data_IF_558164018884
#
_entry.id   IF_558164018884
#
_cell.length_a   1.000
_cell.length_b   1.000
_cell.length_c   1.000
_cell.angle_alpha   90.00
_cell.angle_beta   90.00
_cell.angle_gamma   90.00
#
_symmetry.space_group_name_H-M   'P 1'
#
loop_
_entity.id
_entity.type
_entity.pdbx_description
1 polymer ?
#
# COMPACT_ATOMS: atom_id res chain seq x y z
N UNK A 1 -4.44 -30.75 19.09
CA UNK A 1 -5.44 -29.91 18.02
C UNK A 1 -5.22 -28.09 18.63
N UNK A 2 -4.68 -27.64 17.35
CA UNK A 2 -4.21 -26.05 17.33
C UNK A 2 -5.33 -25.25 17.83
N UNK A 3 -4.75 -24.59 18.99
CA UNK A 3 -5.75 -23.73 19.94
C UNK A 3 -5.46 -21.84 19.04
N UNK A 4 -6.59 -21.96 18.79
CA UNK A 4 -7.29 -20.51 18.05
C UNK A 4 -7.90 -19.34 18.50
N UNK A 5 -7.65 -18.18 18.63
CA UNK A 5 -6.75 -17.45 17.46
C UNK A 5 -5.08 -17.95 17.89
N UNK A 6 -4.49 -18.02 16.39
CA UNK A 6 -3.56 -17.79 16.41
C UNK A 6 -2.69 -16.64 16.50
N UNK A 7 -1.67 -16.07 17.72
CA UNK A 7 -1.08 -14.78 17.70
C UNK A 7 0.16 -14.58 16.58
N UNK A 8 0.28 -13.71 16.04
CA UNK A 8 1.02 -13.68 15.21
C UNK A 8 1.24 -11.94 14.79
N UNK A 9 2.66 -11.99 15.07
CA UNK A 9 3.08 -10.76 14.34
C UNK A 9 3.82 -10.46 13.42
N UNK A 10 3.75 -9.37 12.82
CA UNK A 10 4.61 -9.15 11.21
C UNK A 10 5.53 -8.37 11.29
N UNK A 11 6.78 -8.56 10.60
CA UNK A 11 7.78 -7.84 10.62
C UNK A 11 7.85 -7.12 9.30
N UNK A 12 8.18 -5.83 9.32
CA UNK A 12 8.52 -4.87 8.57
C UNK A 12 8.71 -5.49 6.41
N UNK A 13 9.97 -6.67 7.07
CA UNK A 13 10.24 -7.52 5.86
C UNK A 13 9.56 -8.23 5.19
N UNK A 14 8.42 -9.24 6.20
CA UNK A 14 6.83 -9.63 5.22
C UNK A 14 6.33 -8.73 4.58
N UNK A 15 6.38 -7.83 5.02
CA UNK A 15 5.32 -6.31 4.20
C UNK A 15 5.86 -6.02 2.99
N UNK A 16 7.13 -6.31 3.04
CA UNK A 16 8.08 -5.77 1.83
C UNK A 16 8.66 -6.84 0.69
N UNK A 17 8.37 -8.25 1.44
CA UNK A 17 8.24 -9.22 0.74
C UNK A 17 7.10 -9.70 -0.14
N UNK A 18 6.18 -8.93 0.25
CA UNK A 18 4.70 -9.32 -0.34
C UNK A 18 4.40 -8.37 -1.07
N UNK A 19 5.37 -7.31 -1.25
CA UNK A 19 5.43 -5.67 -2.12
C UNK A 19 4.22 -4.95 -1.83
N UNK A 20 3.81 -4.72 -0.24
CA UNK A 20 2.33 -4.53 0.00
C UNK A 20 1.26 -4.94 -0.95
N UNK A 21 1.43 -5.87 -1.49
CA UNK A 21 0.12 -6.36 -2.52
C UNK A 21 -1.08 -6.47 -1.65
N UNK A 22 -1.94 -5.61 -2.08
CA UNK A 22 -2.68 -5.85 -1.03
C UNK A 22 -4.71 -6.23 -2.25
N UNK A 23 -3.78 -6.26 -3.27
CA UNK A 23 -5.25 -7.26 -4.17
C UNK A 23 -5.44 -8.76 -3.52
N UNK A 24 -6.87 -8.83 -3.94
CA UNK A 24 -7.57 -9.87 -3.58
C UNK A 24 -7.01 -11.57 -3.30
N UNK A 25 -5.74 -11.47 -4.47
CA UNK A 25 -5.01 -12.71 -4.79
C UNK A 25 -3.89 -12.66 -3.97
N UNK A 26 -3.87 -11.72 -3.15
CA UNK A 26 -2.32 -11.55 -2.58
C UNK A 26 -2.41 -12.09 -1.23
N UNK A 27 -0.73 -12.62 -0.94
CA UNK A 27 -0.72 -13.31 0.25
C UNK A 27 -1.19 -12.28 1.37
N UNK A 28 -1.18 -11.14 1.65
CA UNK A 28 -1.29 -10.53 2.57
C UNK A 28 -3.36 -10.14 2.65
N UNK A 29 -3.87 -10.51 1.48
CA UNK A 29 -5.62 -10.98 1.85
C UNK A 29 -5.72 -11.94 1.97
N UNK A 30 -4.86 -13.25 1.79
CA UNK A 30 -4.96 -14.30 2.81
C UNK A 30 -5.02 -14.30 4.66
N UNK A 31 -3.77 -13.55 4.77
CA UNK A 31 -3.91 -12.98 5.81
C UNK A 31 -4.95 -12.28 6.58
N UNK A 32 -5.43 -11.70 5.88
CA UNK A 32 -7.26 -10.56 6.55
C UNK A 32 -7.97 -12.25 6.35
N UNK A 33 -7.93 -12.64 5.64
CA UNK A 33 -8.82 -13.81 5.51
C UNK A 33 -8.94 -14.72 6.72
N UNK A 34 -7.73 -14.67 7.38
CA UNK A 34 -7.68 -15.58 8.22
C UNK A 34 -8.15 -14.65 9.73
N UNK A 35 -7.53 -13.65 9.30
CA UNK A 35 -7.69 -12.90 10.77
C UNK A 35 -9.54 -12.70 10.81
N UNK A 36 -10.33 -12.09 9.84
CA UNK A 36 -11.59 -12.52 9.60
C UNK A 36 -12.30 -13.75 10.08
N UNK A 37 -12.08 -14.92 9.40
CA UNK A 37 -12.37 -16.19 10.37
C UNK A 37 -12.21 -16.55 11.76
N UNK A 38 -11.22 -15.18 12.58
CA UNK A 38 -10.67 -15.47 13.54
C UNK A 38 -10.07 -16.53 14.16
N UNK A 39 -9.37 -16.96 12.90
CA UNK A 39 -8.15 -18.10 13.22
C UNK A 39 -6.64 -17.63 13.27
N UNK A 40 -6.72 -16.43 13.27
CA UNK A 40 -5.58 -15.01 13.25
C UNK A 40 -5.48 -14.37 13.87
N UNK A 41 -4.81 -13.93 15.11
CA UNK A 41 -5.22 -12.25 15.38
C UNK A 41 -3.47 -12.10 15.44
N UNK A 42 -3.36 -10.65 14.70
CA UNK A 42 -2.07 -9.83 14.26
C UNK A 42 -2.22 -8.76 15.39
N UNK A 43 -1.09 -9.14 15.49
CA UNK A 43 -0.24 -7.88 16.70
C UNK A 43 0.75 -7.50 16.19
N UNK A 44 0.72 -5.95 15.93
CA UNK A 44 1.59 -5.05 15.36
C UNK A 44 2.55 -3.96 16.45
N UNK A 45 3.62 -3.89 16.52
CA UNK A 45 4.39 -2.87 17.14
C UNK A 45 4.12 -1.33 16.44
N UNK A 46 4.40 -0.59 16.92
CA UNK A 46 4.16 0.93 16.53
C UNK A 46 5.51 1.51 15.66
N UNK A 47 6.95 0.68 16.23
CA UNK A 47 7.83 0.48 15.37
C UNK A 47 7.41 0.42 13.75
N UNK A 48 7.00 -0.98 13.95
CA UNK A 48 6.91 -1.94 12.56
C UNK A 48 6.02 -1.07 12.09
N UNK A 49 4.82 -0.41 12.53
CA UNK A 49 4.07 0.31 11.67
C UNK A 49 4.76 1.79 10.97
N UNK A 50 5.52 2.51 12.15
CA UNK A 50 6.30 3.54 11.91
C UNK A 50 7.21 3.06 10.44
N UNK A 51 7.86 1.56 10.20
CA UNK A 51 8.87 1.40 9.40
C UNK A 51 7.90 1.07 8.20
N UNK A 52 6.88 0.05 8.17
CA UNK A 52 6.04 0.10 6.65
C UNK A 52 5.33 1.39 6.57
N UNK A 53 5.36 2.49 6.90
CA UNK A 53 4.58 3.95 6.55
C UNK A 53 5.88 4.35 5.28
N UNK A 54 6.94 4.23 6.60
CA UNK A 54 8.15 5.13 5.56
C UNK A 54 8.33 4.13 4.52
N UNK A 55 8.12 2.68 4.33
CA UNK A 55 8.66 1.99 3.22
C UNK A 55 7.57 2.11 2.03
N UNK A 56 5.97 1.99 2.67
CA UNK A 56 5.25 2.35 1.70
C UNK A 56 5.54 3.84 1.14
N UNK A 57 5.20 5.03 1.49
CA UNK A 57 5.43 5.91 1.09
C UNK A 57 6.48 6.54 0.39
N UNK A 58 7.60 5.78 0.43
CA UNK A 58 8.97 5.92 0.34
C UNK A 58 8.75 5.13 -1.38
N UNK A 59 8.23 4.02 -1.57
CA UNK A 59 7.33 3.23 -2.79
C UNK A 59 6.62 4.11 -3.44
N UNK A 60 5.58 4.36 -3.29
CA UNK A 60 4.74 5.78 -3.66
C UNK A 60 5.74 6.77 -4.13
N UNK A 61 6.48 7.12 -3.60
CA UNK A 61 7.07 8.70 -3.90
C UNK A 61 8.11 8.30 -5.31
N UNK A 62 8.59 7.15 -5.52
CA UNK A 62 9.44 6.07 -6.05
C UNK A 62 8.72 6.66 -7.47
N UNK A 63 7.45 5.67 -7.48
CA UNK A 63 6.62 5.43 -8.64
C UNK A 63 6.55 7.11 -9.53
N UNK A 64 5.99 7.59 -8.77
CA UNK A 64 5.65 9.52 -9.00
C UNK A 64 6.52 10.35 -9.43
N UNK A 65 8.23 9.83 -9.11
CA UNK A 65 8.89 10.21 -9.67
C UNK A 65 9.78 10.00 -11.02
N UNK A 66 9.33 8.44 -11.07
CA UNK A 66 9.35 7.56 -12.79
C UNK A 66 8.11 8.41 -13.32
N UNK A 67 7.09 8.56 -13.55
CA UNK A 67 5.82 9.08 -13.74
C UNK A 67 6.30 10.33 -14.18
N UNK A 68 6.79 11.41 -13.12
CA UNK A 68 7.36 12.12 -14.02
C UNK A 68 8.53 12.58 -15.02
N UNK A 69 9.53 12.02 -14.77
CA UNK A 69 10.56 11.14 -15.80
C UNK A 69 10.11 10.89 -17.12
N UNK A 70 9.11 10.16 -16.89
CA UNK A 70 8.41 9.53 -18.58
C UNK A 70 7.42 10.62 -18.87
N UNK A 71 6.70 11.45 -17.87
CA UNK A 71 5.94 12.56 -18.89
C UNK A 71 6.35 13.59 -19.76
N UNK A 72 7.74 14.45 -18.81
CA UNK A 72 8.52 14.72 -19.36
C UNK A 72 9.57 14.22 -20.47
N UNK A 73 9.89 12.91 -20.96
CA UNK A 73 10.44 12.37 -21.84
C UNK A 73 9.75 12.25 -23.17
N UNK A 74 8.34 12.16 -22.72
CA UNK A 74 7.39 11.67 -23.79
C UNK A 74 7.12 13.37 -24.93
N UNK A 75 6.73 14.16 -23.55
CA UNK A 75 6.51 15.66 -24.21
C UNK A 75 7.69 16.38 -24.76
N UNK A 76 8.84 15.84 -24.86
CA UNK A 76 10.02 16.16 -25.48
C UNK A 76 9.72 15.33 -26.82
N UNK A 77 9.21 14.34 -27.01
CA UNK A 77 9.00 13.57 -28.11
C UNK A 77 8.00 13.75 -29.41
N UNK A 78 6.36 14.25 -28.05
CA UNK A 78 5.05 14.37 -29.30
C UNK A 78 4.84 15.63 -28.36
N UNK A 79 4.01 16.58 -29.29
CA UNK A 79 3.13 17.35 -28.58
C UNK A 79 1.91 16.65 -27.71
N UNK A 80 1.52 17.69 -26.89
CA UNK A 80 0.07 17.57 -25.90
C UNK A 80 -0.67 16.76 -27.13
N UNK A 81 -1.07 17.75 -28.01
CA UNK A 81 -2.03 17.08 -29.19
C UNK A 81 -1.39 15.64 -29.60
N UNK A 82 -0.43 15.37 -30.02
CA UNK A 82 -0.21 13.80 -30.80
C UNK A 82 -0.47 13.00 -29.74
N UNK A 83 -0.09 13.04 -28.06
CA UNK A 83 -0.34 12.17 -27.04
C UNK A 83 -1.79 12.04 -27.10
N UNK A 84 -2.63 12.96 -26.70
CA UNK A 84 -4.24 12.61 -26.86
C UNK A 84 -4.84 12.37 -27.98
N UNK A 85 -4.37 12.45 -29.46
CA UNK A 85 -4.73 11.85 -30.36
C UNK A 85 -4.38 10.19 -30.78
N UNK A 86 -3.08 10.19 -30.02
CA UNK A 86 -2.81 8.36 -29.98
C UNK A 86 -3.38 7.79 -28.66
N UNK A 87 -4.31 8.41 -28.04
CA UNK A 87 -4.90 8.10 -26.54
C UNK A 87 -3.74 7.48 -25.76
N UNK A 88 -2.82 8.62 -26.01
CA UNK A 88 -1.71 8.41 -24.22
C UNK A 88 -1.69 9.80 -23.46
N UNK A 89 -2.85 10.36 -23.69
CA UNK A 89 -3.01 11.59 -22.95
C UNK A 89 -3.51 11.23 -21.50
N UNK A 90 -3.38 10.54 -20.98
CA UNK A 90 -3.59 10.00 -19.76
C UNK A 90 -2.47 9.60 -18.71
N UNK A 91 -0.48 10.10 -19.54
CA UNK A 91 -0.14 9.60 -18.92
C UNK A 91 -0.29 12.06 -18.42
N UNK A 92 -0.45 12.50 -19.06
CA UNK A 92 -0.52 14.18 -18.74
C UNK A 92 -1.54 14.53 -17.66
N UNK A 93 -2.09 13.75 -17.55
CA UNK A 93 -3.23 13.86 -16.03
C UNK A 93 -3.19 13.22 -15.47
N UNK A 94 -2.10 12.46 -14.59
CA UNK A 94 -1.32 11.64 -13.74
C UNK A 94 -0.75 12.40 -12.48
N UNK A 95 -1.47 12.40 -11.41
CA UNK A 95 -1.23 13.17 -10.79
C UNK A 95 0.53 13.42 -9.95
N UNK A 96 1.24 14.37 -10.36
CA UNK A 96 2.64 14.57 -10.21
C UNK A 96 2.45 15.44 -8.73
N UNK A 97 1.92 14.66 -7.37
CA UNK A 97 2.10 15.43 -6.14
C UNK A 97 2.63 14.50 -5.34
N UNK A 98 4.23 14.23 -4.63
CA UNK A 98 4.53 13.49 -4.30
C UNK A 98 4.45 13.62 -2.64
N UNK A 99 3.73 14.32 -1.67
CA UNK A 99 2.82 14.27 -0.99
C UNK A 99 1.68 13.78 -0.94
N UNK A 100 1.12 14.10 -1.84
CA UNK A 100 -0.06 13.51 -1.66
C UNK A 100 -0.39 12.07 -1.72
N UNK A 101 0.58 11.41 -2.95
CA UNK A 101 0.97 9.77 -3.34
C UNK A 101 1.29 9.14 -2.36
N UNK A 102 2.57 9.94 -1.32
CA UNK A 102 2.86 9.27 -0.06
C UNK A 102 1.52 9.29 0.79
N UNK A 103 0.80 10.12 1.04
CA UNK A 103 0.08 10.15 1.74
C UNK A 103 -1.13 8.98 1.16
N UNK A 104 -1.40 9.10 0.01
CA UNK A 104 -2.72 8.09 -0.19
C UNK A 104 -2.21 6.69 -0.23
N UNK A 105 -0.62 6.12 -0.25
CA UNK A 105 0.28 5.23 0.28
C UNK A 105 -0.07 4.94 1.41
N UNK A 106 0.20 6.10 2.54
CA UNK A 106 -0.06 5.68 3.78
C UNK A 106 -1.28 5.13 4.21
N UNK A 107 -2.27 5.89 3.90
CA UNK A 107 -3.74 5.82 3.77
C UNK A 107 -4.45 4.40 3.30
N UNK A 108 -3.38 3.77 2.55
CA UNK A 108 -3.63 2.57 1.75
C UNK A 108 -3.43 1.14 2.99
N UNK A 109 -1.93 1.75 3.41
CA UNK A 109 -1.29 0.35 4.94
C UNK A 109 -2.49 0.92 6.10
N UNK A 110 -2.88 1.49 5.95
CA UNK A 110 -3.68 1.62 7.16
C UNK A 110 -5.10 1.25 7.57
N UNK A 111 -5.61 1.51 6.25
CA UNK A 111 -6.95 0.13 6.01
C UNK A 111 -6.92 -1.25 5.98
N UNK A 112 -5.74 -1.18 5.71
CA UNK A 112 -5.17 -3.08 5.87
C UNK A 112 -5.23 -3.30 7.51
N UNK A 113 -4.38 -2.01 8.16
CA UNK A 113 -4.03 -2.38 9.76
C UNK A 113 -5.35 -2.49 10.44
N UNK A 114 -6.30 -1.23 9.92
CA UNK A 114 -7.35 -1.50 10.72
C UNK A 114 -8.21 -2.82 11.04
N UNK A 115 -8.18 -3.56 9.63
CA UNK A 115 -8.80 -4.78 9.59
C UNK A 115 -7.66 -5.99 10.48
N UNK A 116 -6.41 -5.82 10.02
CA UNK A 116 -6.09 -6.86 11.02
C UNK A 116 -6.25 -6.69 12.62
N UNK A 117 -6.40 -4.98 12.89
CA UNK A 117 -6.42 -5.01 14.24
C UNK A 117 -7.73 -4.66 15.28
N UNK A 118 -8.62 -5.22 14.11
CA UNK A 118 -10.24 -4.55 14.34
C UNK A 118 -10.86 -5.29 15.50
N UNK A 119 -10.37 -5.86 16.29
CA UNK A 119 -10.53 -6.67 17.25
C UNK A 119 -10.14 -6.55 18.92
N UNK A 120 -9.10 -5.26 18.47
CA UNK A 120 -9.15 -4.42 19.83
C UNK A 120 -10.03 -3.59 20.61
N UNK A 121 -10.99 -3.01 19.89
CA UNK A 121 -11.64 -1.71 20.69
C UNK A 121 -12.78 -2.45 21.48
N UNK A 122 -12.41 -3.41 22.32
CA UNK A 122 -13.02 -3.81 23.70
C UNK A 122 -11.83 -3.81 24.68
N UNK A 123 -11.92 -2.86 25.68
CA UNK A 123 -10.66 -2.61 26.97
C UNK A 123 -9.63 -1.55 26.55
N UNK A 124 -10.14 -0.50 26.79
CA UNK A 124 -9.78 0.47 27.11
C UNK A 124 -10.72 1.56 27.81
N UNK A 125 -11.34 1.55 28.76
CA UNK A 125 -12.17 2.17 29.42
C UNK A 125 -11.09 2.92 30.26
#
# INVERSE_FOLDING_TARGET
MIKYPIYVTLDTNILDAANFDFDEKSTLQLLVNYVKKGKVKVVLSNIVVKEAEKHIAQRGATVCSLMRKLRADALKTATDYQMKQLGLGHILDLSIDKAEIRQKSIDLLHKYIEIWMRRFLILVK
#
